data_IF_975448556621
#
_entry.id   IF_975448556621
#
_cell.length_a   1.000
_cell.length_b   1.000
_cell.length_c   1.000
_cell.angle_alpha   90.00
_cell.angle_beta   90.00
_cell.angle_gamma   90.00
#
_symmetry.space_group_name_H-M   'P 1'
#
loop_
_entity.id
_entity.type
_entity.pdbx_description
1 polymer ?
#
# COMPACT_ATOMS: atom_id res chain seq x y z
N UNK A 1 15.37 1.87 -7.98
CA UNK A 1 15.88 1.99 -6.99
C UNK A 1 14.86 0.92 -6.21
N UNK A 2 15.24 0.37 -4.75
CA UNK A 2 13.95 -0.32 -4.23
C UNK A 2 13.15 0.80 -2.98
N UNK A 3 12.33 0.39 -2.38
CA UNK A 3 11.48 1.38 -1.62
C UNK A 3 10.87 0.67 -0.80
N UNK A 4 11.31 0.92 0.33
CA UNK A 4 10.39 -0.25 2.07
C UNK A 4 9.49 1.40 2.12
N UNK A 5 8.44 1.27 2.49
CA UNK A 5 7.71 2.30 2.47
C UNK A 5 6.53 1.66 3.61
N UNK A 6 6.09 2.57 4.45
CA UNK A 6 5.58 2.43 6.05
C UNK A 6 5.85 0.90 6.75
N UNK A 7 4.87 0.70 7.37
CA UNK A 7 4.95 -0.97 8.02
C UNK A 7 4.98 -1.29 9.43
N UNK A 8 5.45 -2.04 10.15
CA UNK A 8 4.58 -2.14 11.71
C UNK A 8 6.13 -2.47 12.66
N UNK A 9 6.53 -1.49 13.10
CA UNK A 9 7.73 -1.21 14.04
C UNK A 9 6.90 -1.42 15.75
N UNK A 10 6.76 -1.98 16.02
CA UNK A 10 5.78 -2.12 17.12
C UNK A 10 4.59 -0.99 17.71
N UNK A 11 4.45 -0.10 16.22
CA UNK A 11 3.73 0.62 15.98
C UNK A 11 3.60 0.84 14.02
N UNK A 12 2.29 1.32 13.66
CA UNK A 12 2.29 1.78 12.33
C UNK A 12 3.57 2.80 11.77
N UNK A 13 3.94 2.66 10.65
CA UNK A 13 5.06 3.82 10.56
C UNK A 13 4.76 4.49 9.51
N UNK A 14 5.29 5.57 9.07
CA UNK A 14 5.15 6.35 7.73
C UNK A 14 6.86 6.68 6.79
N UNK A 15 7.14 5.57 7.25
CA UNK A 15 8.80 5.40 6.72
C UNK A 15 8.79 5.16 5.41
N UNK A 16 9.41 6.09 4.26
CA UNK A 16 9.78 5.99 2.98
C UNK A 16 11.16 5.65 3.06
N UNK A 17 11.53 4.46 2.63
CA UNK A 17 13.36 4.09 2.60
C UNK A 17 13.67 3.74 1.29
N UNK A 18 14.40 4.70 0.17
CA UNK A 18 15.03 4.48 -0.82
C UNK A 18 16.51 3.22 -0.42
N UNK A 19 16.59 2.13 -1.24
CA UNK A 19 17.33 1.47 -1.25
C UNK A 19 18.00 1.72 -2.78
N UNK A 20 19.65 2.45 -2.55
CA UNK A 20 20.25 2.71 -4.61
C UNK A 20 20.87 1.47 -4.63
N UNK A 21 20.67 0.47 -5.34
CA UNK A 21 21.06 -1.08 -5.26
C UNK A 21 22.71 -0.77 -6.51
N UNK A 22 22.97 0.31 -7.34
CA UNK A 22 24.26 0.70 -7.82
C UNK A 22 25.22 0.70 -6.72
N UNK A 23 24.27 2.11 -5.62
CA UNK A 23 25.65 2.70 -4.59
C UNK A 23 25.76 1.63 -3.51
N UNK A 24 24.78 0.27 -3.20
CA UNK A 24 24.13 -0.10 -2.39
C UNK A 24 23.96 1.01 -0.94
N UNK A 25 23.32 1.67 -0.70
CA UNK A 25 23.56 2.97 0.04
C UNK A 25 21.33 2.96 0.59
N UNK A 26 21.26 3.17 1.61
CA UNK A 26 20.02 3.29 2.22
C UNK A 26 20.17 5.05 2.62
N UNK A 27 18.88 5.32 2.09
CA UNK A 27 18.44 6.80 1.95
C UNK A 27 17.04 6.81 2.74
N UNK A 28 16.80 7.83 3.43
CA UNK A 28 15.56 8.21 4.06
C UNK A 28 14.62 9.43 3.71
N UNK A 29 13.65 9.17 2.85
CA UNK A 29 12.96 10.59 1.91
C UNK A 29 12.16 11.05 2.99
N UNK A 30 11.87 12.28 2.86
CA UNK A 30 10.23 12.82 3.68
C UNK A 30 9.12 11.79 3.55
N UNK A 31 8.42 11.72 4.44
CA UNK A 31 7.36 11.13 4.48
C UNK A 31 6.21 11.39 5.66
N UNK A 32 6.21 12.95 6.07
CA UNK A 32 5.32 13.27 7.07
C UNK A 32 3.59 13.43 6.42
N UNK A 33 3.73 13.86 4.90
CA UNK A 33 2.92 13.57 4.09
C UNK A 33 2.34 11.99 3.95
N UNK A 34 2.68 11.00 4.59
CA UNK A 34 2.39 9.79 4.45
C UNK A 34 1.35 9.17 5.92
N UNK A 35 -0.05 9.02 6.11
CA UNK A 35 -0.84 8.79 7.19
C UNK A 35 0.37 7.31 7.56
N UNK A 36 0.77 7.44 8.88
CA UNK A 36 1.36 5.75 9.40
C UNK A 36 0.49 4.70 8.90
N UNK A 37 1.24 3.42 8.37
CA UNK A 37 0.07 2.13 8.35
C UNK A 37 0.94 1.05 7.96
N UNK A 38 0.34 -0.25 8.26
CA UNK A 38 1.05 -1.16 7.62
C UNK A 38 -0.02 -1.82 6.96
N UNK A 39 0.76 -3.05 6.56
CA UNK A 39 -0.02 -4.37 5.68
C UNK A 39 -1.20 -3.93 4.72
N UNK A 40 -0.57 -2.81 4.30
CA UNK A 40 -0.58 -2.26 2.56
C UNK A 40 -0.69 -3.89 1.60
N UNK A 41 -1.20 -3.91 0.46
CA UNK A 41 -1.02 -4.33 -0.98
C UNK A 41 -0.23 -3.51 -1.49
N UNK A 42 0.81 -4.04 -2.34
CA UNK A 42 1.70 -2.60 -3.02
C UNK A 42 1.92 -2.97 -4.32
N UNK A 43 1.82 -2.59 -5.02
CA UNK A 43 2.23 -2.31 -6.71
C UNK A 43 3.39 -1.70 -7.06
N UNK A 44 4.23 -1.97 -8.18
CA UNK A 44 5.07 -1.56 -8.68
C UNK A 44 5.03 -1.26 -10.20
N UNK A 45 4.58 0.01 -10.21
CA UNK A 45 4.29 0.20 -11.91
C UNK A 45 5.30 0.74 -12.75
N UNK A 46 5.29 0.91 -13.99
CA UNK A 46 6.59 1.90 -14.32
C UNK A 46 5.43 2.26 -16.52
N UNK A 47 4.19 3.39 -15.82
CA UNK A 47 3.72 3.84 -16.91
C UNK A 47 4.84 4.53 -17.56
N UNK A 48 4.24 5.31 -18.42
CA UNK A 48 5.02 5.94 -19.66
C UNK A 48 5.36 7.55 -18.57
N UNK A 49 4.52 8.16 -17.36
CA UNK A 49 4.52 9.09 -16.88
C UNK A 49 5.87 8.59 -15.90
N UNK A 50 6.52 7.49 -15.83
CA UNK A 50 7.86 7.10 -14.82
C UNK A 50 7.39 5.70 -14.14
N UNK A 51 8.43 5.13 -13.24
CA UNK A 51 8.28 4.42 -12.48
C UNK A 51 7.75 4.92 -10.99
N UNK A 52 6.79 3.85 -10.71
CA UNK A 52 5.75 4.71 -9.48
C UNK A 52 5.73 3.19 -8.48
N UNK A 53 5.87 3.08 -7.29
CA UNK A 53 4.68 2.09 -6.57
C UNK A 53 4.00 2.87 -5.77
N UNK A 54 2.87 1.82 -6.05
CA UNK A 54 1.72 2.13 -5.09
C UNK A 54 1.05 1.49 -4.03
N UNK A 55 0.64 2.16 -2.87
CA UNK A 55 0.18 1.10 -2.05
C UNK A 55 -1.14 1.58 -1.09
N UNK A 56 -2.04 0.29 -1.31
CA UNK A 56 -3.35 0.31 -1.37
C UNK A 56 -3.86 -0.18 0.46
N UNK A 57 -4.86 0.69 0.90
CA UNK A 57 -5.30 0.34 2.32
C UNK A 57 -4.39 0.50 3.35
N UNK A 58 -4.23 -1.16 3.74
CA UNK A 58 -3.55 -1.24 5.17
C UNK A 58 -4.23 -0.36 6.83
N UNK A 59 -3.52 -1.18 7.41
CA UNK A 59 -3.82 -1.11 8.95
C UNK A 59 -3.30 0.40 9.50
N UNK A 60 -3.96 1.15 9.61
CA UNK A 60 -4.30 2.50 10.68
C UNK A 60 -4.25 2.24 12.44
N UNK A 61 -5.07 1.26 12.71
CA UNK A 61 -4.98 1.62 14.11
C UNK A 61 -4.99 -0.21 14.39
N UNK A 62 -4.23 -0.58 15.42
CA UNK A 62 -4.29 -2.31 14.93
C UNK A 62 -5.07 -2.65 16.27
N UNK A 63 -5.17 -3.67 15.81
CA UNK A 63 -6.42 -4.68 16.94
C UNK A 63 -5.93 -4.85 18.15
N UNK A 64 -6.53 -5.03 19.14
CA UNK A 64 -6.40 -4.94 20.33
C UNK A 64 -6.24 -6.46 20.59
N UNK A 65 -6.07 -7.44 19.83
CA UNK A 65 -6.15 -8.44 20.04
C UNK A 65 -4.77 -9.14 19.12
N UNK A 66 -4.57 -8.20 18.54
CA UNK A 66 -2.83 -8.51 17.68
C UNK A 66 -3.94 -9.22 16.44
N UNK A 67 -3.10 -9.91 15.68
CA UNK A 67 -3.12 -11.06 14.25
C UNK A 67 -4.65 -11.65 13.94
N UNK A 68 -5.12 -11.34 15.55
CA UNK A 68 -6.80 -12.91 15.88
C UNK A 68 -7.71 -11.90 15.43
N UNK A 69 -7.46 -10.77 15.42
CA UNK A 69 -8.75 -9.31 15.11
C UNK A 69 -8.39 -8.66 13.89
N UNK A 70 -9.08 -7.26 13.86
CA UNK A 70 -9.07 -6.89 12.78
C UNK A 70 -8.99 -5.01 13.45
N UNK A 71 -8.06 -4.81 12.79
CA UNK A 71 -7.68 -3.34 12.87
C UNK A 71 -8.55 -2.66 12.54
N UNK A 72 -8.27 -1.05 12.73
CA UNK A 72 -8.66 -0.36 11.63
C UNK A 72 -8.31 0.11 10.38
N UNK A 73 -8.69 -0.70 9.24
CA UNK A 73 -8.20 -0.39 7.86
C UNK A 73 -8.94 1.01 7.18
N UNK A 74 -7.40 1.14 6.20
CA UNK A 74 -7.66 2.61 5.30
C UNK A 74 -8.11 1.63 3.96
N UNK A 75 -8.68 2.88 2.93
CA UNK A 75 -9.05 2.33 1.28
C UNK A 75 -8.42 3.10 0.21
N UNK A 76 -7.18 4.26 0.77
CA UNK A 76 -7.22 5.16 -0.25
C UNK A 76 -5.59 4.46 -1.42
N UNK A 77 -5.15 4.87 -2.37
CA UNK A 77 -4.05 4.68 -2.97
C UNK A 77 -3.31 5.68 -2.61
N UNK A 78 -2.20 5.40 -2.72
CA UNK A 78 -0.68 6.32 -2.08
C UNK A 78 0.21 6.21 -3.36
N UNK A 79 0.53 6.83 -4.30
CA UNK A 79 1.75 6.73 -5.15
C UNK A 79 2.67 7.69 -4.85
N UNK A 80 4.09 6.86 -5.39
CA UNK A 80 5.16 7.22 -4.74
C UNK A 80 6.22 6.74 -6.22
N UNK A 81 6.80 8.67 -6.36
CA UNK A 81 8.17 8.20 -7.06
C UNK A 81 8.80 7.29 -6.73
N UNK A 82 10.18 7.20 -7.83
CA UNK A 82 11.97 6.53 -7.63
C UNK A 82 12.27 7.27 -6.62
N UNK A 83 12.07 8.70 -6.37
CA UNK A 83 12.73 9.30 -5.16
C UNK A 83 12.07 9.09 -4.28
N UNK A 84 10.78 8.88 -3.93
CA UNK A 84 9.95 8.72 -2.57
C UNK A 84 9.05 9.88 -2.10
N UNK A 85 8.89 10.50 -3.23
CA UNK A 85 7.78 11.55 -3.35
C UNK A 85 6.56 10.97 -3.57
N UNK A 86 5.58 11.83 -3.31
CA UNK A 86 3.84 11.09 -3.52
C UNK A 86 4.14 12.04 -4.89
N UNK A 87 3.21 11.19 -5.92
CA UNK A 87 2.41 11.40 -6.80
C UNK A 87 1.04 11.06 -7.21
N UNK A 88 0.29 11.78 -8.14
CA UNK A 88 -0.87 11.58 -8.04
C UNK A 88 -0.88 10.40 -8.80
N UNK A 89 -1.97 9.29 -8.51
CA UNK A 89 -2.53 8.20 -8.80
C UNK A 89 -4.06 8.46 -9.56
N UNK A 90 -3.89 8.71 -11.03
CA UNK A 90 -5.36 8.61 -11.35
C UNK A 90 -5.87 7.12 -11.95
N UNK A 91 -6.86 6.89 -11.78
CA UNK A 91 -7.31 5.55 -11.56
C UNK A 91 -8.94 5.73 -12.42
N UNK A 92 -8.78 4.64 -12.96
CA UNK A 92 -9.92 4.44 -14.53
C UNK A 92 -10.75 3.13 -14.13
N UNK A 93 -11.97 3.68 -13.62
CA UNK A 93 -13.24 3.20 -13.01
C UNK A 93 -14.10 3.65 -12.01
N UNK A 94 -15.28 3.08 -11.96
CA UNK A 94 -16.28 3.95 -10.76
C UNK A 94 -16.46 3.30 -9.27
N UNK A 95 -15.51 2.31 -8.94
CA UNK A 95 -15.74 1.69 -7.65
C UNK A 95 -14.19 1.50 -7.39
N UNK A 96 -14.52 1.53 -6.04
CA UNK A 96 -13.03 1.17 -5.17
C UNK A 96 -13.48 0.37 -4.20
N UNK A 97 -12.21 -0.56 -4.00
CA UNK A 97 -12.23 -1.81 -3.16
C UNK A 97 -12.66 -0.94 -1.71
N UNK A 98 -13.52 -2.11 -0.59
CA UNK A 98 -13.66 -1.33 0.46
C UNK A 98 -12.22 -1.22 1.68
N UNK A 99 -12.53 -0.99 2.45
CA UNK A 99 -11.23 -0.81 3.13
C UNK A 99 -10.85 -2.43 3.73
N UNK A 100 -9.27 -2.36 3.34
CA UNK A 100 -8.68 -3.48 3.98
C UNK A 100 -7.24 -3.61 4.26
N UNK A 101 -6.84 -4.45 5.16
CA UNK A 101 -5.35 -4.80 5.39
C UNK A 101 -5.01 -6.60 4.80
N UNK A 102 -3.61 -6.79 5.11
CA UNK A 102 -2.95 -8.00 4.63
C UNK A 102 -3.51 -8.83 3.46
N UNK A 103 -3.92 -8.29 2.42
CA UNK A 103 -4.66 -8.75 1.22
C UNK A 103 -3.03 -8.72 0.45
N UNK A 104 -3.44 -9.24 -1.09
CA UNK A 104 -2.36 -9.46 -1.93
C UNK A 104 -2.23 -8.63 -2.80
N UNK A 105 -1.28 -7.96 -3.33
CA UNK A 105 -1.11 -6.95 -4.92
C UNK A 105 -0.12 -7.38 -5.58
N UNK A 106 -0.35 -7.18 -6.89
CA UNK A 106 1.07 -7.42 -7.81
C UNK A 106 0.68 -6.44 -8.57
N UNK A 107 1.59 -6.01 -9.82
CA UNK A 107 1.58 -5.64 -10.97
C UNK A 107 1.48 -6.69 -11.95
N UNK A 108 0.58 -6.57 -12.92
CA UNK A 108 0.23 -7.65 -13.75
C UNK A 108 0.53 -6.99 -15.41
N UNK A 109 0.90 -5.67 -15.72
CA UNK A 109 1.65 -4.86 -16.81
C UNK A 109 2.23 -3.84 -16.05
N UNK A 110 2.46 -3.13 -16.88
CA UNK A 110 3.63 -1.69 -16.77
C UNK A 110 2.59 -0.35 -16.08
N UNK A 111 1.24 -0.63 -16.47
CA UNK A 111 0.08 0.23 -15.60
C UNK A 111 -1.06 -0.95 -15.23
N UNK A 112 -1.16 -1.55 -15.04
CA UNK A 112 -2.38 -2.64 -14.66
C UNK A 112 -1.98 -3.60 -13.25
N UNK A 113 -2.40 -3.60 -12.17
CA UNK A 113 -2.49 -4.34 -11.42
C UNK A 113 -3.69 -5.46 -10.41
N UNK A 114 -3.48 -6.33 -9.83
CA UNK A 114 -4.73 -6.76 -8.82
C UNK A 114 -4.77 -7.15 -7.63
N UNK A 115 -5.66 -6.97 -7.20
CA UNK A 115 -5.67 -7.06 -5.74
C UNK A 115 -6.22 -8.07 -5.40
N UNK A 116 -6.12 -9.18 -4.48
CA UNK A 116 -7.07 -9.88 -3.65
C UNK A 116 -7.11 -10.40 -2.42
N UNK A 117 -8.44 -10.41 -1.89
CA UNK A 117 -8.49 -11.03 -0.87
C UNK A 117 -8.25 -9.93 0.41
N UNK A 118 -7.73 -9.77 1.69
CA UNK A 118 -7.43 -9.10 2.47
C UNK A 118 -8.47 -9.29 3.62
N UNK A 119 -8.11 -8.75 4.94
CA UNK A 119 -9.02 -8.49 5.89
C UNK A 119 -9.70 -7.23 6.54
N UNK A 120 -10.57 -7.25 6.50
CA UNK A 120 -11.69 -6.34 6.98
C UNK A 120 -12.25 -6.45 7.98
N UNK A 121 -13.35 -5.25 8.56
CA UNK A 121 -14.20 -5.20 9.61
C UNK A 121 -13.49 -4.46 10.48
N UNK A 122 -13.69 -5.21 11.89
CA UNK A 122 -13.27 -4.78 13.41
C UNK A 122 -13.02 -5.97 14.38
N UNK A 123 -12.15 -5.60 15.11
CA UNK A 123 -12.18 -6.82 16.32
C UNK A 123 -13.02 -7.61 16.88
N UNK A 124 -14.47 -7.08 16.58
CA UNK A 124 -15.96 -7.31 17.23
C UNK A 124 -16.51 -8.32 16.12
N UNK A 125 -16.48 -8.00 14.89
CA UNK A 125 -16.58 -9.17 13.61
C UNK A 125 -15.48 -9.00 12.44
N UNK A 126 -14.66 -9.66 12.49
CA UNK A 126 -13.27 -9.58 11.39
C UNK A 126 -13.97 -10.84 10.49
N UNK A 127 -13.50 -9.49 8.91
CA UNK A 127 -13.71 -10.08 8.07
C UNK A 127 -12.98 -10.87 6.72
N UNK A 128 -12.81 -11.79 6.42
CA UNK A 128 -11.65 -12.42 5.57
C UNK A 128 -12.19 -11.89 4.15
N UNK A 129 -11.69 -11.77 3.34
CA UNK A 129 -11.92 -11.27 1.92
C UNK A 129 -12.02 -12.10 0.64
N UNK A 130 -12.72 -13.02 0.15
CA UNK A 130 -12.28 -13.15 -1.39
C UNK A 130 -12.15 -13.00 -2.65
N UNK A 131 -12.93 -11.54 -2.66
CA UNK A 131 -12.53 -10.70 -4.12
C UNK A 131 -11.14 -10.81 -4.71
N UNK A 132 -11.74 -10.10 -5.73
CA UNK A 132 -10.74 -9.63 -6.69
C UNK A 132 -10.67 -7.86 -7.25
N UNK A 133 -10.12 -7.50 -7.65
CA UNK A 133 -10.22 -6.32 -7.89
C UNK A 133 -8.74 -5.82 -8.93
N UNK A 134 -9.27 -5.26 -9.94
CA UNK A 134 -8.61 -4.79 -11.28
C UNK A 134 -7.59 -3.19 -11.44
N UNK A 135 -7.09 -2.91 -11.02
CA UNK A 135 -6.62 -1.89 -11.22
C UNK A 135 -5.79 -1.20 -12.28
N UNK A 136 -6.38 0.07 -12.76
CA UNK A 136 -5.83 0.41 -13.99
C UNK A 136 -5.54 2.07 -13.62
N UNK A 137 -4.13 2.43 -13.61
CA UNK A 137 -3.35 3.46 -13.75
C UNK A 137 -2.90 4.84 -14.74
N UNK A 138 -3.55 5.23 -15.07
CA UNK A 138 -3.33 6.26 -16.40
C UNK A 138 -2.13 7.32 -16.69
#
# INVERSE_FOLDING_TARGET
>A
ALLAVAGFAGHETNDVVRFDVARRVWERAPSEWLRPRSVCASFSFAPVSGPAVVVFGGEVSPSDKGHEGAGGFASDLVGIDAGGQPIEVVVDGASTPPPRGWGAGTAIAADQGVLFGGLSGDDAAPVRLGDAWHLEVA
#
